data_IF_747458559736
#
_entry.id   IF_747458559736
#
_cell.length_a   1.000
_cell.length_b   1.000
_cell.length_c   1.000
_cell.angle_alpha   90.00
_cell.angle_beta   90.00
_cell.angle_gamma   90.00
#
_symmetry.space_group_name_H-M   'P 1'
#
loop_
_entity.id
_entity.type
_entity.pdbx_description
1 polymer ?
#
# COMPACT_ATOMS: atom_id res chain seq x y z
N UNK A 1 -16.80 -5.75 -13.67
CA UNK A 1 -14.95 -5.25 -13.10
C UNK A 1 -14.42 -6.06 -13.31
N UNK A 2 -13.06 -5.83 -13.74
CA UNK A 2 -11.95 -6.74 -13.66
C UNK A 2 -11.42 -7.19 -12.44
N UNK A 3 -11.51 -8.53 -12.85
CA UNK A 3 -10.81 -9.14 -11.13
C UNK A 3 -9.28 -9.25 -11.43
N UNK A 4 -8.46 -7.94 -10.26
CA UNK A 4 -7.25 -7.62 -10.54
C UNK A 4 -6.58 -8.41 -8.91
N UNK A 5 -5.45 -8.97 -8.78
CA UNK A 5 -5.20 -9.03 -7.47
C UNK A 5 -4.88 -7.71 -6.43
N UNK A 6 -4.84 -6.25 -7.13
CA UNK A 6 -4.65 -5.41 -6.56
C UNK A 6 -6.28 -5.10 -5.44
N UNK A 7 -7.27 -5.88 -6.04
CA UNK A 7 -8.64 -5.75 -5.39
C UNK A 7 -8.71 -6.83 -4.32
N UNK A 8 -7.96 -7.32 -4.12
CA UNK A 8 -8.11 -8.66 -3.65
C UNK A 8 -7.43 -8.74 -2.55
N UNK A 9 -5.95 -8.06 -2.46
CA UNK A 9 -5.30 -7.50 -1.60
C UNK A 9 -5.57 -6.04 -0.64
N UNK A 10 -5.75 -6.62 0.31
CA UNK A 10 -5.89 -5.27 1.30
C UNK A 10 -4.83 -4.23 1.72
N UNK A 11 -4.99 -3.32 1.45
CA UNK A 11 -3.85 -2.10 1.48
C UNK A 11 -3.53 -1.70 3.02
N UNK A 12 -4.30 -2.91 4.42
CA UNK A 12 -3.61 -2.97 5.27
C UNK A 12 -2.41 -3.78 5.92
N UNK A 13 -2.35 -4.78 4.76
CA UNK A 13 -0.97 -5.80 4.58
C UNK A 13 -0.13 -5.15 3.58
N UNK A 14 -0.43 -3.88 2.98
CA UNK A 14 0.80 -3.42 2.72
C UNK A 14 1.48 -2.58 3.62
N UNK A 15 0.56 -1.75 4.80
CA UNK A 15 1.14 -0.70 5.84
C UNK A 15 2.00 -1.61 6.77
N UNK A 16 1.37 -3.04 6.86
CA UNK A 16 2.27 -3.81 8.17
C UNK A 16 3.03 -4.30 7.46
N UNK A 17 3.65 -4.58 6.38
CA UNK A 17 4.93 -4.84 5.66
C UNK A 17 6.18 -3.49 5.47
N UNK A 18 5.33 -2.21 5.06
CA UNK A 18 6.18 -1.42 5.45
C UNK A 18 6.41 -0.61 6.52
N UNK A 19 5.50 -0.90 7.60
CA UNK A 19 5.56 -1.28 8.90
C UNK A 19 7.15 -1.79 9.66
N UNK A 20 6.95 -3.28 9.21
CA UNK A 20 8.02 -3.92 9.55
C UNK A 20 9.50 -3.97 8.96
N UNK A 21 9.38 -3.46 7.38
CA UNK A 21 10.79 -2.82 6.65
C UNK A 21 11.27 -1.59 6.93
N UNK A 22 10.28 -0.97 7.79
CA UNK A 22 11.04 0.64 7.94
C UNK A 22 11.55 0.54 9.35
N UNK A 23 11.23 -0.46 10.29
CA UNK A 23 12.01 -1.22 11.83
C UNK A 23 13.07 -1.06 11.60
N UNK A 24 14.02 -0.68 12.51
CA UNK A 24 15.13 -0.89 12.64
C UNK A 24 15.70 -1.99 13.30
N UNK A 25 15.10 -2.86 13.61
CA UNK A 25 15.33 -3.90 14.35
C UNK A 25 15.45 -5.15 13.14
N UNK A 26 15.71 -4.90 12.29
CA UNK A 26 15.69 -6.06 11.14
C UNK A 26 16.93 -5.81 9.87
N UNK A 27 18.11 -6.54 10.29
CA UNK A 27 19.48 -6.90 9.48
C UNK A 27 18.62 -6.51 8.14
N UNK A 28 19.19 -6.10 7.23
CA UNK A 28 19.19 -5.85 5.31
C UNK A 28 18.84 -7.01 4.80
N UNK A 29 19.07 -8.72 5.18
CA UNK A 29 19.11 -9.53 4.83
C UNK A 29 17.49 -9.77 5.30
N UNK A 30 17.15 -9.87 6.15
CA UNK A 30 15.86 -9.53 6.75
C UNK A 30 14.25 -9.40 6.22
N UNK A 31 14.72 -7.81 5.74
CA UNK A 31 14.15 -6.90 5.16
C UNK A 31 13.85 -7.64 3.55
N UNK A 32 15.19 -7.42 3.36
CA UNK A 32 14.91 -8.68 1.82
C UNK A 32 13.89 -10.28 1.97
N UNK A 33 14.12 -10.88 2.32
CA UNK A 33 13.41 -12.10 2.48
C UNK A 33 11.84 -11.70 2.87
N UNK A 34 11.36 -11.03 3.98
CA UNK A 34 9.89 -9.99 3.88
C UNK A 34 9.55 -9.45 2.78
N UNK A 35 10.64 -8.80 1.79
CA UNK A 35 9.87 -8.34 0.50
C UNK A 35 9.80 -9.44 -0.53
N UNK A 36 10.83 -10.30 -0.06
CA UNK A 36 10.47 -11.53 -1.33
C UNK A 36 9.36 -12.33 -1.34
N UNK A 37 8.82 -12.85 -0.08
CA UNK A 37 7.98 -13.65 0.73
C UNK A 37 6.52 -13.20 0.27
N UNK A 38 6.84 -11.63 0.38
CA UNK A 38 5.31 -10.75 -0.01
C UNK A 38 5.32 -10.83 -1.54
N UNK A 39 5.81 -10.71 -2.68
CA UNK A 39 6.35 -10.56 -3.56
C UNK A 39 5.69 -12.16 -3.90
N UNK A 40 6.06 -13.53 -3.29
CA UNK A 40 6.11 -14.75 -4.17
C UNK A 40 4.34 -14.90 -3.55
N UNK A 41 3.99 -14.14 -2.53
CA UNK A 41 2.75 -14.38 -1.92
C UNK A 41 1.53 -13.79 -3.05
N UNK A 42 2.11 -12.49 -3.72
CA UNK A 42 1.33 -11.77 -4.94
C UNK A 42 1.55 -12.21 -6.07
N UNK A 43 2.32 -13.19 -6.51
CA UNK A 43 2.69 -14.40 -7.62
C UNK A 43 1.62 -15.66 -7.63
N UNK A 44 1.56 -16.06 -6.40
CA UNK A 44 0.34 -17.15 -6.19
C UNK A 44 -0.69 -16.84 -5.95
N UNK A 45 -1.33 -15.49 -5.71
CA UNK A 45 -2.64 -15.15 -5.72
C UNK A 45 -2.90 -14.58 -7.09
N UNK A 46 -2.03 -14.14 -7.65
CA UNK A 46 -2.18 -13.88 -9.43
C UNK A 46 -2.45 -15.44 -10.24
N UNK A 47 -1.47 -16.11 -9.75
CA UNK A 47 -1.97 -17.47 -10.43
C UNK A 47 -3.20 -18.29 -9.66
N UNK A 48 -3.51 -18.10 -8.64
CA UNK A 48 -4.62 -18.62 -8.22
C UNK A 48 -5.95 -17.78 -8.95
N UNK A 49 -6.27 -16.48 -9.22
CA UNK A 49 -6.88 -15.71 -9.94
C UNK A 49 -7.21 -16.09 -11.19
N UNK A 50 -6.19 -16.60 -11.92
CA UNK A 50 -6.04 -15.77 -13.72
C UNK A 50 -5.25 -17.41 -14.33
N UNK A 51 -4.93 -18.06 -13.38
CA UNK A 51 -4.05 -19.60 -13.96
C UNK A 51 -2.84 -19.30 -14.85
N UNK A 52 -2.81 -19.98 -16.13
CA UNK A 52 -1.67 -19.28 -17.40
C UNK A 52 -2.34 -18.29 -18.29
N UNK A 53 -3.61 -17.81 -17.93
CA UNK A 53 -4.18 -17.25 -19.04
C UNK A 53 -3.33 -15.82 -18.99
N UNK A 54 -2.80 -15.08 -20.53
CA UNK A 54 -2.39 -13.89 -20.41
C UNK A 54 -3.22 -12.75 -20.01
N UNK A 55 -2.82 -11.86 -18.55
CA UNK A 55 -3.94 -11.04 -18.52
C UNK A 55 -3.00 -9.95 -17.97
N UNK A 56 -3.64 -8.88 -18.04
CA UNK A 56 -3.00 -7.63 -18.17
C UNK A 56 -2.81 -6.76 -16.45
N UNK A 57 -3.15 -7.80 -15.90
CA UNK A 57 -2.84 -7.90 -14.07
C UNK A 57 -1.48 -7.72 -14.07
N UNK A 58 -1.31 -6.86 -12.95
CA UNK A 58 0.47 -7.16 -12.88
C UNK A 58 0.51 -6.68 -11.25
N UNK A 59 2.13 -6.62 -11.01
CA UNK A 59 2.01 -6.35 -9.89
C UNK A 59 2.68 -4.43 -9.45
N UNK A 60 1.94 -3.97 -10.61
CA UNK A 60 2.75 -2.30 -10.53
C UNK A 60 1.80 -2.06 -9.53
N UNK A 61 0.34 -2.27 -9.15
CA UNK A 61 -0.70 -1.22 -8.06
C UNK A 61 0.09 -1.44 -7.11
N UNK A 62 0.91 -2.49 -6.73
CA UNK A 62 1.64 -2.57 -5.51
C UNK A 62 3.07 -1.73 -5.26
N UNK A 63 3.78 -2.06 -6.77
CA UNK A 63 4.91 -1.62 -6.75
C UNK A 63 5.25 -0.28 -6.24
N UNK A 64 4.59 0.69 -7.60
CA UNK A 64 3.81 2.26 -6.79
C UNK A 64 3.65 2.32 -5.51
N UNK A 65 3.00 1.69 -4.36
CA UNK A 65 3.05 2.60 -3.23
C UNK A 65 4.45 2.29 -2.94
N UNK A 66 5.28 1.35 -3.33
CA UNK A 66 6.55 0.75 -2.34
C UNK A 66 7.75 1.42 -2.96
N UNK A 67 7.39 2.48 -4.41
CA UNK A 67 8.93 2.70 -4.79
C UNK A 67 7.96 4.28 -5.32
N UNK A 68 7.41 5.13 -4.77
CA UNK A 68 6.78 6.33 -4.74
C UNK A 68 7.38 7.26 -5.50
N UNK A 69 8.68 7.31 -5.40
CA UNK A 69 9.87 8.27 -6.32
C UNK A 69 9.94 7.33 -7.44
N UNK A 70 9.60 6.41 -8.41
CA UNK A 70 9.97 5.91 -9.62
C UNK A 70 8.36 5.65 -10.29
N UNK A 71 7.02 6.36 -9.51
CA UNK A 71 6.03 6.23 -10.33
C UNK A 71 6.25 7.72 -11.61
N UNK A 72 5.56 7.40 -12.56
CA UNK A 72 5.92 8.26 -13.51
C UNK A 72 4.54 8.51 -14.17
N UNK A 73 3.80 7.52 -13.89
CA UNK A 73 2.16 7.71 -14.33
C UNK A 73 1.37 9.02 -13.84
N UNK A 74 1.87 9.09 -12.40
CA UNK A 74 0.96 10.01 -11.73
C UNK A 74 1.90 11.81 -11.55
N UNK A 75 1.33 12.39 -11.87
CA UNK A 75 2.29 13.90 -12.11
C UNK A 75 2.09 14.22 -10.66
N UNK A 76 2.67 15.56 -10.37
CA UNK A 76 3.08 15.90 -8.75
C UNK A 76 1.70 15.83 -8.00
N UNK A 77 1.40 15.34 -7.25
CA UNK A 77 0.41 15.27 -6.31
C UNK A 77 0.17 16.73 -5.35
N UNK A 78 0.98 17.26 -5.55
CA UNK A 78 0.32 19.17 -4.89
C UNK A 78 0.47 18.93 -3.62
N UNK A 79 0.95 17.97 -3.04
CA UNK A 79 1.04 18.46 -1.35
C UNK A 79 2.36 19.07 -1.20
N UNK A 80 2.03 20.33 -0.34
CA UNK A 80 2.88 20.83 0.31
C UNK A 80 2.67 20.76 1.75
N UNK A 81 3.46 20.20 2.70
CA UNK A 81 3.83 20.17 4.45
C UNK A 81 2.56 21.03 4.76
N UNK A 82 2.62 22.52 4.79
CA UNK A 82 2.13 23.34 4.72
C UNK A 82 0.22 23.32 4.79
N UNK A 83 -0.16 21.78 4.99
CA UNK A 83 -1.74 21.90 5.36
C UNK A 83 -1.74 22.18 6.86
N UNK A 84 -2.38 23.35 7.29
CA UNK A 84 -2.08 23.73 8.60
C UNK A 84 -2.48 22.59 9.54
N UNK A 85 -2.18 22.31 10.73
CA UNK A 85 -2.92 21.52 11.63
C UNK A 85 -4.31 21.53 11.97
N UNK A 86 -4.96 22.78 11.28
CA UNK A 86 -6.30 23.44 11.60
C UNK A 86 -6.78 22.50 10.79
N UNK A 87 -6.68 21.91 9.58
CA UNK A 87 -7.54 21.04 8.72
C UNK A 87 -7.70 19.35 9.02
N UNK A 88 -6.35 18.75 9.87
CA UNK A 88 -6.87 17.97 10.13
C UNK A 88 -7.69 17.28 11.70
N UNK A 89 -7.60 18.94 12.13
CA UNK A 89 -8.62 18.61 13.13
C UNK A 89 -9.99 18.60 12.87
N UNK A 90 -10.81 19.48 12.26
CA UNK A 90 -11.99 19.37 11.70
C UNK A 90 -12.63 18.15 11.07
N UNK A 91 -11.91 17.13 10.57
CA UNK A 91 -12.52 15.79 10.30
C UNK A 91 -12.48 14.89 11.14
N UNK A 92 -11.40 15.36 12.30
CA UNK A 92 -11.07 14.20 13.81
C UNK A 92 -11.99 14.84 14.69
N UNK A 93 -12.67 15.75 14.98
CA UNK A 93 -13.44 15.96 15.92
C UNK A 93 -14.83 14.96 16.20
N UNK A 94 -14.83 13.87 17.37
CA UNK A 94 -15.66 13.10 18.13
C UNK A 94 -16.90 14.29 18.01
N UNK A 95 -17.84 13.40 17.41
CA UNK A 95 -19.08 14.45 18.02
C UNK A 95 -19.25 14.66 19.19
N UNK A 96 -19.76 16.15 19.62
CA UNK A 96 -20.30 16.59 20.79
C UNK A 96 -21.00 15.66 21.37
N UNK A 97 -20.99 14.53 22.69
CA UNK A 97 -21.97 14.06 23.25
C UNK A 97 -22.59 15.05 23.97
N UNK A 98 -23.74 14.93 23.87
CA UNK A 98 -24.52 15.81 24.27
C UNK A 98 -24.86 15.24 25.73
N UNK A 99 -24.65 16.30 27.04
CA UNK A 99 -25.41 16.52 27.94
C UNK A 99 -25.81 15.79 28.71
N UNK A 100 -26.10 15.40 29.61
CA UNK A 100 -27.09 15.37 30.90
C UNK A 100 -26.95 15.75 32.03
#
# INVERSE_FOLDING_TARGET
>A
MRQSVASTCLFAEICELLEALSSDKFKRAKRHELLAKFISCWRQKHKQLHGECQTDDSFFPAMRILLPNADRERGPYGFKELTPAGDRISRCRPAPTGEV
#
